data_IF_169596035625
#
_entry.id   IF_169596035625
#
_cell.length_a   1.000
_cell.length_b   1.000
_cell.length_c   1.000
_cell.angle_alpha   90.00
_cell.angle_beta   90.00
_cell.angle_gamma   90.00
#
_symmetry.space_group_name_H-M   'P 1'
#
loop_
_entity.id
_entity.type
_entity.pdbx_description
1 polymer ?
#
# COMPACT_ATOMS: atom_id res chain seq x y z
N UNK A 1 -13.92 13.18 -8.78
CA UNK A 1 -13.82 12.57 -7.57
C UNK A 1 -12.65 11.73 -7.32
N UNK A 2 -11.25 11.89 -6.18
CA UNK A 2 -10.74 10.39 -5.93
C UNK A 2 -11.76 9.54 -5.79
N UNK A 3 -11.23 8.32 -6.25
CA UNK A 3 -12.51 6.82 -5.10
C UNK A 3 -11.97 6.68 -3.77
N UNK A 4 -12.73 6.81 -2.97
CA UNK A 4 -12.51 6.63 -1.82
C UNK A 4 -12.34 4.84 -1.73
N UNK A 5 -10.86 4.33 -1.40
CA UNK A 5 -10.88 3.36 -1.09
C UNK A 5 -11.33 2.81 0.27
N UNK A 6 -12.53 2.06 0.64
CA UNK A 6 -13.39 1.38 1.61
C UNK A 6 -11.75 1.16 2.78
N UNK A 7 -12.22 1.27 3.71
CA UNK A 7 -11.65 1.59 5.39
C UNK A 7 -10.71 0.15 5.49
N UNK A 8 -11.57 -0.76 5.29
CA UNK A 8 -11.08 -2.74 5.10
C UNK A 8 -10.02 -2.83 4.09
N UNK A 9 -10.00 -2.19 2.72
CA UNK A 9 -9.22 -1.91 2.19
C UNK A 9 -7.99 -1.62 2.58
N UNK A 10 -7.56 -0.65 2.93
CA UNK A 10 -6.92 0.07 3.68
C UNK A 10 -6.32 -0.33 4.93
N UNK A 11 -6.82 -0.98 5.73
CA UNK A 11 -6.15 -2.32 6.22
C UNK A 11 -5.94 -2.77 5.80
N UNK A 12 -6.36 -3.53 4.99
CA UNK A 12 -5.62 -4.99 4.20
C UNK A 12 -4.31 -4.52 3.70
N UNK A 13 -4.50 -3.41 2.63
CA UNK A 13 -3.03 -3.24 2.24
C UNK A 13 -2.17 -2.66 3.56
N UNK A 14 -2.38 -1.97 4.28
CA UNK A 14 -1.69 -2.27 5.87
C UNK A 14 -0.82 -2.88 6.57
N UNK A 15 -1.55 -4.00 6.57
CA UNK A 15 -1.12 -5.40 7.11
C UNK A 15 -0.30 -5.99 6.31
N UNK A 16 -0.47 -5.68 4.84
CA UNK A 16 0.27 -6.21 4.21
C UNK A 16 1.83 -5.91 3.80
N UNK A 17 1.75 -4.44 3.76
CA UNK A 17 2.62 -3.56 3.71
C UNK A 17 3.59 -4.10 5.16
N UNK A 18 3.24 -4.24 6.42
CA UNK A 18 3.79 -4.94 7.55
C UNK A 18 4.18 -6.19 7.61
N UNK A 19 3.99 -7.23 6.82
CA UNK A 19 3.97 -8.26 6.42
C UNK A 19 5.86 -8.17 5.73
N UNK A 20 5.31 -7.59 4.48
CA UNK A 20 6.72 -7.18 3.81
C UNK A 20 7.92 -6.82 4.60
N UNK A 21 7.69 -5.15 5.64
CA UNK A 21 8.59 -5.37 6.19
C UNK A 21 9.40 -6.03 6.94
N UNK A 22 8.23 -6.98 7.74
CA UNK A 22 8.88 -7.83 9.06
C UNK A 22 9.65 -8.94 8.18
N UNK A 23 9.62 -8.89 6.99
CA UNK A 23 9.94 -10.09 6.14
C UNK A 23 11.43 -9.94 5.35
N UNK A 24 11.86 -8.46 5.21
CA UNK A 24 12.75 -7.87 4.75
C UNK A 24 12.69 -7.60 3.61
N UNK A 25 11.06 -7.98 2.63
CA UNK A 25 11.03 -7.71 1.26
C UNK A 25 10.14 -6.54 0.76
N UNK A 26 10.65 -5.91 0.14
CA UNK A 26 10.42 -4.63 -0.88
C UNK A 26 9.62 -4.35 -1.36
N UNK A 27 8.29 -5.99 -1.83
CA UNK A 27 7.57 -6.51 -2.96
C UNK A 27 6.96 -7.36 -2.90
N UNK A 28 5.51 -7.17 -2.63
CA UNK A 28 4.80 -8.23 -2.84
C UNK A 28 4.08 -8.50 -4.24
N UNK A 29 3.52 -9.79 -4.79
CA UNK A 29 2.77 -9.69 -5.75
C UNK A 29 1.49 -10.72 -5.10
N UNK A 30 0.09 -10.14 -5.25
CA UNK A 30 -0.67 -10.76 -4.76
C UNK A 30 -1.91 -10.58 -5.53
N UNK A 31 -2.62 -11.66 -5.55
CA UNK A 31 -4.43 -11.35 -6.08
C UNK A 31 -5.14 -11.50 -5.18
N UNK A 32 -6.36 -10.28 -5.77
CA UNK A 32 -7.45 -9.80 -5.05
C UNK A 32 -8.45 -9.61 -5.78
N UNK A 33 -9.54 -10.54 -5.54
CA UNK A 33 -11.41 -10.75 -5.85
C UNK A 33 -11.83 -9.90 -5.69
N UNK A 34 -12.36 -8.62 -6.86
CA UNK A 34 -13.06 -7.69 -6.64
C UNK A 34 -14.48 -7.68 -7.63
N UNK A 35 -15.61 -7.29 -7.05
CA UNK A 35 -16.72 -7.19 -8.07
C UNK A 35 -16.81 -8.36 -9.22
N UNK A 36 -16.90 -9.79 -8.76
CA UNK A 36 -16.34 -11.04 -9.51
C UNK A 36 -15.49 -11.02 -10.58
N UNK A 37 -14.12 -10.56 -10.54
CA UNK A 37 -13.27 -10.46 -11.10
C UNK A 37 -11.60 -10.72 -10.03
N UNK A 38 -10.57 -11.41 -11.01
CA UNK A 38 -9.52 -11.17 -10.09
C UNK A 38 -8.45 -10.34 -10.58
N UNK A 39 -7.73 -10.11 -9.83
CA UNK A 39 -7.10 -8.73 -10.33
C UNK A 39 -5.68 -9.40 -9.98
N UNK A 40 -4.49 -8.93 -11.04
CA UNK A 40 -3.02 -9.17 -10.14
C UNK A 40 -2.50 -7.62 -9.29
N UNK A 41 -2.48 -7.39 -8.62
CA UNK A 41 -1.45 -6.69 -7.25
C UNK A 41 -0.39 -6.87 -6.79
N UNK A 42 -0.01 -5.47 -7.53
CA UNK A 42 1.52 -5.71 -6.78
C UNK A 42 1.74 -3.96 -5.67
N UNK A 43 2.66 -5.05 -4.17
CA UNK A 43 2.80 -4.00 -3.64
C UNK A 43 4.29 -3.61 -3.19
N UNK A 44 4.71 -2.28 -3.49
CA UNK A 44 5.79 -2.04 -3.58
C UNK A 44 6.41 -1.09 -2.32
N UNK A 45 7.29 -1.67 -1.22
CA UNK A 45 7.39 -0.20 -0.57
C UNK A 45 8.70 0.10 -0.91
N UNK A 46 8.79 1.71 -1.15
CA UNK A 46 9.52 2.67 -1.09
C UNK A 46 10.10 3.18 0.06
N UNK A 47 11.22 3.11 0.24
CA UNK A 47 12.10 4.26 1.22
C UNK A 47 11.89 5.69 1.05
N UNK A 48 11.34 6.30 2.14
CA UNK A 48 10.88 8.25 1.53
C UNK A 48 12.62 8.52 2.01
N UNK A 49 13.32 9.39 0.75
CA UNK A 49 14.54 9.86 1.73
C UNK A 49 14.13 10.43 2.69
N UNK A 50 15.46 11.34 3.62
CA UNK A 50 14.83 11.81 5.00
C UNK A 50 14.60 13.18 4.36
N UNK A 51 15.21 13.62 3.44
CA UNK A 51 15.47 15.21 2.60
C UNK A 51 13.69 15.19 2.37
N UNK A 52 12.91 14.32 1.97
CA UNK A 52 11.59 14.31 1.52
C UNK A 52 10.60 14.22 2.46
N UNK A 53 10.98 13.44 3.80
CA UNK A 53 9.95 13.00 4.45
C UNK A 53 9.15 14.00 5.01
N UNK A 54 9.02 15.53 4.86
CA UNK A 54 8.28 16.44 5.66
C UNK A 54 7.21 16.85 4.16
N UNK A 55 8.12 17.21 3.00
CA UNK A 55 6.81 17.00 1.99
C UNK A 55 5.69 15.96 2.18
N UNK A 56 6.33 14.27 1.93
CA UNK A 56 5.21 13.12 2.05
C UNK A 56 4.08 13.76 3.29
N UNK A 57 4.28 14.13 4.68
CA UNK A 57 3.58 14.37 5.43
C UNK A 57 3.00 15.42 5.10
N UNK A 58 3.24 16.33 4.50
CA UNK A 58 2.15 17.41 3.82
C UNK A 58 1.16 17.66 3.37
N UNK A 59 1.50 16.28 2.20
CA UNK A 59 0.73 16.00 1.55
C UNK A 59 -0.54 15.01 2.14
N UNK A 60 -0.42 14.98 3.02
CA UNK A 60 -1.59 13.97 3.95
C UNK A 60 -2.83 14.62 4.83
N UNK A 61 -2.45 15.57 4.88
CA UNK A 61 -2.61 16.83 5.65
C UNK A 61 -4.22 17.47 4.82
#
# INVERSE_FOLDING_TARGET
MQPRIPFETCRALTLLARQLLGAGETQAQTHVLAEGRVFRVVVSLEPVPADQLQDVINQYR
#
